data_IF_899368141045
#
_entry.id   IF_899368141045
#
_cell.length_a   1.000
_cell.length_b   1.000
_cell.length_c   1.000
_cell.angle_alpha   90.00
_cell.angle_beta   90.00
_cell.angle_gamma   90.00
#
_symmetry.space_group_name_H-M   'P 1'
#
loop_
_entity.id
_entity.type
_entity.pdbx_description
1 polymer ?
#
# COMPACT_ATOMS: atom_id res chain seq x y z
N UNK A 1 -23.00 83.87 6.17
CA UNK A 1 -23.64 82.86 4.62
C UNK A 1 -22.39 82.03 4.29
N UNK A 2 -22.18 80.89 4.67
CA UNK A 2 -21.57 79.54 3.62
C UNK A 2 -21.02 78.15 4.61
N UNK A 3 -22.02 77.66 4.36
CA UNK A 3 -22.22 76.10 4.58
C UNK A 3 -20.70 75.59 4.32
N UNK A 4 -20.26 74.26 5.72
CA UNK A 4 -19.47 73.17 5.54
C UNK A 4 -20.07 72.14 6.12
N UNK A 5 -21.02 71.23 5.67
CA UNK A 5 -20.34 70.12 4.81
C UNK A 5 -19.81 69.31 5.95
N UNK A 6 -20.68 68.18 5.89
CA UNK A 6 -20.35 67.09 6.65
C UNK A 6 -19.59 66.18 5.78
N UNK A 7 -18.66 65.74 5.45
CA UNK A 7 -17.67 64.36 5.26
C UNK A 7 -17.84 63.23 6.21
N UNK A 8 -18.63 62.03 6.21
CA UNK A 8 -18.63 60.71 7.06
C UNK A 8 -17.73 59.96 6.35
N UNK A 9 -16.34 59.85 6.97
CA UNK A 9 -15.74 58.88 6.73
C UNK A 9 -16.15 57.83 7.17
N UNK A 10 -16.09 56.69 6.23
CA UNK A 10 -16.53 55.45 6.23
C UNK A 10 -15.39 54.58 6.44
N UNK A 11 -14.52 54.29 7.73
CA UNK A 11 -13.27 53.27 7.57
C UNK A 11 -14.00 52.14 7.16
N UNK A 12 -13.56 51.65 6.00
CA UNK A 12 -14.00 49.98 6.00
C UNK A 12 -12.26 49.73 6.54
N UNK A 13 -12.79 49.22 7.66
CA UNK A 13 -11.44 48.02 8.50
C UNK A 13 -11.29 46.57 7.27
N UNK A 14 -10.29 46.87 6.22
CA UNK A 14 -9.78 45.62 5.21
C UNK A 14 -8.89 44.76 6.52
N UNK A 15 -9.63 43.95 7.70
CA UNK A 15 -8.54 42.85 7.82
C UNK A 15 -8.20 41.97 6.73
N UNK A 16 -6.59 42.60 7.10
CA UNK A 16 -5.12 42.21 6.34
C UNK A 16 -5.39 40.18 7.05
N UNK A 17 -6.04 39.47 6.47
CA UNK A 17 -5.65 38.32 7.02
C UNK A 17 -4.50 38.01 6.32
N UNK A 18 -3.52 38.22 7.63
CA UNK A 18 -1.73 37.61 7.69
C UNK A 18 -2.40 36.44 7.27
N UNK A 19 -2.18 35.34 6.26
CA UNK A 19 -1.41 34.40 6.25
C UNK A 19 0.08 34.28 6.86
N UNK A 20 -0.11 33.78 7.98
CA UNK A 20 1.65 34.01 8.67
C UNK A 20 2.08 32.81 7.79
N UNK A 21 2.43 32.78 6.75
CA UNK A 21 3.40 31.86 6.38
C UNK A 21 4.71 31.24 7.66
N UNK A 22 4.00 30.37 8.31
CA UNK A 22 4.97 29.59 8.80
C UNK A 22 6.37 29.49 8.37
N UNK A 23 7.28 29.93 9.53
CA UNK A 23 8.59 29.47 8.66
C UNK A 23 8.89 28.52 8.88
N UNK A 24 9.57 27.94 7.88
CA UNK A 24 9.56 26.27 7.88
C UNK A 24 11.03 26.34 8.73
N UNK A 25 10.66 25.61 10.05
CA UNK A 25 11.58 25.66 10.86
C UNK A 25 12.88 24.56 10.26
N UNK A 26 14.04 25.00 10.71
CA UNK A 26 15.51 24.34 10.13
C UNK A 26 15.32 22.71 10.53
N UNK A 27 14.70 22.08 9.51
CA UNK A 27 14.61 20.57 10.32
C UNK A 27 13.81 19.85 8.57
N UNK A 28 12.99 19.92 8.03
CA UNK A 28 12.49 19.90 6.76
C UNK A 28 13.21 19.83 5.60
N UNK A 29 14.48 19.54 5.70
CA UNK A 29 15.00 19.12 4.22
C UNK A 29 14.86 17.46 3.88
N UNK A 30 13.84 17.47 3.07
CA UNK A 30 13.40 16.17 2.63
C UNK A 30 15.23 15.42 2.20
N UNK A 31 14.58 14.45 3.10
CA UNK A 31 16.27 13.55 3.02
C UNK A 31 16.92 13.66 1.64
N UNK A 32 18.03 14.21 1.55
CA UNK A 32 18.88 14.23 0.23
C UNK A 32 18.81 13.10 -0.49
N UNK A 33 18.36 12.47 -2.06
CA UNK A 33 17.86 11.37 -2.05
C UNK A 33 19.54 10.75 -1.75
N UNK A 34 19.18 9.30 -1.01
CA UNK A 34 20.10 8.27 -0.82
C UNK A 34 20.27 7.64 -1.63
N UNK A 35 21.37 7.98 -2.48
CA UNK A 35 21.82 7.42 -3.87
C UNK A 35 21.35 6.06 -3.66
N UNK A 36 20.99 5.48 -4.83
CA UNK A 36 20.99 4.24 -5.26
C UNK A 36 21.20 2.45 -4.04
N UNK A 37 20.82 3.69 -2.98
CA UNK A 37 20.43 1.55 -2.05
C UNK A 37 18.96 0.80 -2.24
N UNK A 38 19.78 -0.12 -2.45
CA UNK A 38 18.43 -1.05 -2.13
C UNK A 38 17.05 -0.65 -1.17
N UNK A 39 15.87 -0.75 -1.44
CA UNK A 39 14.45 -0.10 0.01
C UNK A 39 15.09 -1.31 0.88
N UNK A 40 15.42 -1.21 1.76
CA UNK A 40 15.41 -2.13 3.40
C UNK A 40 13.56 -2.37 3.59
N UNK A 41 13.40 -3.64 3.98
CA UNK A 41 12.19 -4.31 4.02
C UNK A 41 12.46 -3.93 5.72
N UNK A 42 10.99 -2.79 6.40
CA UNK A 42 10.78 -3.05 7.92
C UNK A 42 10.35 -4.40 8.26
N UNK A 43 10.76 -4.47 9.62
CA UNK A 43 10.33 -5.75 10.31
C UNK A 43 9.07 -6.04 10.83
N UNK A 44 7.90 -6.65 10.89
CA UNK A 44 6.89 -6.32 11.75
C UNK A 44 6.61 -7.41 12.44
N UNK A 45 7.38 -8.21 13.07
CA UNK A 45 7.63 -9.46 13.70
C UNK A 45 6.70 -9.09 14.95
N UNK A 46 6.88 -8.03 14.92
CA UNK A 46 6.09 -7.18 16.79
C UNK A 46 4.37 -7.99 16.59
N UNK A 47 4.14 -7.57 15.57
CA UNK A 47 2.84 -7.94 15.67
C UNK A 47 1.96 -9.60 15.79
N UNK A 48 3.00 -10.50 15.68
CA UNK A 48 2.97 -11.87 16.19
C UNK A 48 2.26 -12.02 17.63
N UNK A 49 1.33 -13.19 17.55
CA UNK A 49 0.69 -13.11 18.93
C UNK A 49 -0.90 -12.11 18.80
N UNK A 50 -1.07 -11.22 18.19
CA UNK A 50 -2.31 -10.24 17.83
C UNK A 50 -3.29 -10.82 18.07
N UNK A 51 -4.04 -10.86 18.60
CA UNK A 51 -5.28 -10.77 18.85
C UNK A 51 -6.43 -11.14 17.17
N UNK A 52 -6.65 -11.69 17.05
CA UNK A 52 -7.38 -12.10 15.59
C UNK A 52 -6.43 -12.90 14.62
N UNK A 53 -5.63 -12.41 14.51
CA UNK A 53 -4.60 -12.86 13.95
C UNK A 53 -3.56 -13.83 13.87
N UNK A 54 -3.71 -15.25 12.70
CA UNK A 54 -3.49 -16.07 13.70
C UNK A 54 -1.71 -16.09 12.87
N UNK A 55 -0.60 -16.60 13.55
CA UNK A 55 0.78 -16.32 13.36
C UNK A 55 1.15 -17.12 11.68
N UNK A 56 0.31 -17.78 11.08
CA UNK A 56 0.56 -17.98 10.08
C UNK A 56 0.23 -17.69 8.33
N UNK A 57 -1.11 -16.80 9.21
CA UNK A 57 -1.72 -15.22 8.47
C UNK A 57 -0.54 -14.58 8.04
N UNK A 58 -0.09 -14.20 9.47
CA UNK A 58 0.94 -12.97 9.38
C UNK A 58 1.98 -13.34 8.77
N UNK A 59 2.87 -14.68 8.83
CA UNK A 59 4.17 -14.84 8.77
C UNK A 59 3.81 -14.76 7.00
N UNK A 60 2.53 -15.19 6.36
CA UNK A 60 2.25 -15.63 4.89
C UNK A 60 2.27 -13.90 4.42
N UNK A 61 1.60 -13.04 5.24
CA UNK A 61 1.72 -11.56 5.06
C UNK A 61 2.99 -10.96 4.85
N UNK A 62 3.85 -10.92 5.83
CA UNK A 62 4.66 -10.74 5.45
C UNK A 62 5.67 -11.25 4.13
N UNK A 63 6.32 -12.82 4.40
CA UNK A 63 7.11 -12.76 3.22
C UNK A 63 6.02 -12.43 2.00
N UNK A 64 4.84 -12.11 1.72
CA UNK A 64 4.18 -11.31 0.68
C UNK A 64 4.58 -10.18 0.20
N UNK A 65 4.85 -9.29 1.64
CA UNK A 65 5.47 -7.66 1.19
C UNK A 65 6.99 -8.26 1.25
N UNK A 66 7.50 -8.90 2.00
CA UNK A 66 9.20 -9.19 0.80
C UNK A 66 9.62 -9.01 -0.42
N UNK A 67 8.13 -10.05 -0.80
CA UNK A 67 8.18 -10.19 -2.36
C UNK A 67 8.23 -8.80 -3.06
N UNK A 68 7.35 -7.93 -2.86
CA UNK A 68 6.84 -6.65 -3.16
C UNK A 68 8.25 -5.41 -3.18
N UNK A 69 9.11 -5.69 -1.54
CA UNK A 69 10.25 -5.31 -1.20
C UNK A 69 11.63 -5.68 -2.58
N UNK A 70 11.90 -7.28 -2.87
CA UNK A 70 12.71 -7.28 -3.60
C UNK A 70 12.63 -7.12 -5.00
N UNK A 71 11.05 -7.18 -5.44
CA UNK A 71 10.40 -6.58 -6.77
C UNK A 71 10.58 -5.13 -7.36
N UNK A 72 10.46 -4.43 -5.64
CA UNK A 72 10.89 -3.40 -6.40
C UNK A 72 12.39 -2.74 -6.83
N UNK A 73 13.10 -3.36 -5.73
CA UNK A 73 14.47 -3.10 -5.79
C UNK A 73 14.83 -3.61 -7.60
N UNK A 74 14.59 -4.69 -7.99
CA UNK A 74 14.96 -5.72 -8.97
C UNK A 74 14.57 -4.44 -10.26
N UNK A 75 13.27 -4.03 -9.91
CA UNK A 75 12.62 -2.99 -11.28
C UNK A 75 13.50 -1.88 -11.18
N UNK A 76 13.37 -1.15 -10.24
CA UNK A 76 14.24 0.28 -10.00
C UNK A 76 15.96 -0.08 -10.70
N UNK A 77 16.56 -1.23 -10.41
CA UNK A 77 17.52 -1.45 -10.81
C UNK A 77 17.21 -1.67 -12.71
N UNK A 78 16.89 -2.51 -13.06
CA UNK A 78 16.24 -2.59 -14.31
C UNK A 78 15.92 -1.11 -15.06
N UNK A 79 15.38 -0.65 -14.70
CA UNK A 79 14.96 0.56 -15.17
C UNK A 79 16.10 1.46 -15.26
N UNK A 80 16.96 1.65 -13.99
CA UNK A 80 18.42 2.45 -14.31
C UNK A 80 19.30 1.92 -15.77
N UNK A 81 19.36 0.24 -15.35
CA UNK A 81 20.24 -0.13 -16.40
C UNK A 81 19.84 0.25 -17.98
N UNK A 82 18.29 0.19 -18.41
CA UNK A 82 17.77 0.68 -19.32
C UNK A 82 18.07 2.29 -19.75
N UNK A 83 17.83 3.03 -18.44
CA UNK A 83 18.07 4.85 -18.50
C UNK A 83 19.81 4.52 -19.12
N UNK A 84 20.64 3.78 -18.78
CA UNK A 84 22.30 4.11 -18.63
C UNK A 84 22.40 3.67 -19.95
N UNK A 85 21.97 2.27 -20.88
CA UNK A 85 22.00 2.15 -22.18
C UNK A 85 21.80 2.45 -23.40
N UNK A 86 20.93 3.66 -22.68
CA UNK A 86 19.86 4.60 -23.76
C UNK A 86 18.79 3.67 -24.64
N UNK A 87 18.41 2.88 -23.90
CA UNK A 87 17.14 1.83 -24.22
C UNK A 87 15.69 2.45 -23.90
N UNK A 88 15.34 3.79 -23.55
CA UNK A 88 14.23 4.68 -22.71
C UNK A 88 13.26 4.77 -23.61
N UNK A 89 12.98 3.94 -24.90
CA UNK A 89 12.21 3.97 -26.14
C UNK A 89 11.60 3.24 -26.20
N UNK A 90 11.58 1.73 -25.78
CA UNK A 90 11.62 0.55 -25.97
C UNK A 90 10.25 0.04 -25.43
N UNK A 91 9.42 -0.94 -25.87
CA UNK A 91 8.52 -1.09 -25.53
C UNK A 91 8.13 -1.58 -24.02
N UNK A 92 9.63 -2.63 -23.94
CA UNK A 92 9.66 -3.32 -22.25
C UNK A 92 10.20 -2.29 -21.15
N UNK A 93 10.55 -1.22 -21.75
CA UNK A 93 11.35 -0.12 -20.77
C UNK A 93 9.61 0.55 -20.52
N UNK A 94 8.74 0.76 -21.21
CA UNK A 94 7.57 1.21 -20.97
C UNK A 94 6.61 0.43 -20.14
N UNK A 95 6.78 -1.09 -20.78
CA UNK A 95 5.72 -1.90 -19.16
C UNK A 95 6.50 -1.71 -17.94
N UNK A 96 7.72 -2.19 -17.82
CA UNK A 96 8.36 -1.80 -16.69
C UNK A 96 8.18 -0.43 -15.82
N UNK A 97 7.79 0.35 -16.27
CA UNK A 97 7.57 1.94 -16.27
C UNK A 97 5.82 1.35 -15.17
N UNK A 98 5.07 1.45 -15.96
CA UNK A 98 3.63 0.47 -15.46
C UNK A 98 4.07 0.08 -14.71
N UNK A 99 4.58 -1.12 -14.17
CA UNK A 99 4.86 -2.20 -13.55
C UNK A 99 4.75 -1.32 -12.35
N UNK A 100 6.20 -0.59 -11.95
CA UNK A 100 6.49 -0.07 -11.21
C UNK A 100 5.47 0.51 -9.84
N UNK A 101 4.33 1.08 -10.12
CA UNK A 101 3.22 1.53 -9.80
C UNK A 101 2.41 0.36 -8.66
N UNK A 102 2.20 -0.83 -9.38
CA UNK A 102 1.70 -2.06 -8.64
C UNK A 102 2.80 -2.39 -7.42
N UNK A 103 3.98 -2.54 -7.83
CA UNK A 103 5.16 -3.28 -6.81
C UNK A 103 5.41 -2.26 -5.70
N UNK A 104 5.54 -0.82 -6.42
CA UNK A 104 5.77 0.30 -5.09
C UNK A 104 4.84 0.39 -4.73
N UNK A 105 3.86 0.64 -4.94
CA UNK A 105 2.47 0.61 -4.18
C UNK A 105 2.30 -0.29 -2.98
N UNK A 106 2.38 -1.73 -4.03
CA UNK A 106 2.44 -2.81 -3.06
C UNK A 106 3.16 -3.01 -1.68
N UNK A 107 4.87 -2.53 -2.60
CA UNK A 107 5.43 -2.40 -0.71
C UNK A 107 4.87 -1.39 0.33
N UNK A 108 4.48 -0.54 -0.45
CA UNK A 108 3.89 1.30 0.72
C UNK A 108 3.06 0.90 0.93
N UNK A 109 1.50 0.44 0.70
CA UNK A 109 0.54 0.38 1.71
C UNK A 109 0.88 -1.08 2.23
N UNK A 110 1.52 -2.50 2.17
CA UNK A 110 1.78 -3.33 3.09
C UNK A 110 2.37 -2.42 4.23
N UNK A 111 3.65 -1.86 4.46
CA UNK A 111 4.23 -0.80 5.41
C UNK A 111 3.19 -0.15 6.07
N UNK A 112 2.43 0.80 5.20
CA UNK A 112 0.99 1.59 6.14
C UNK A 112 -0.01 0.65 6.92
N UNK A 113 -0.37 -0.50 5.82
CA UNK A 113 -0.74 -1.74 7.10
C UNK A 113 -0.34 -1.95 8.12
N UNK A 114 0.44 -2.96 8.02
CA UNK A 114 1.01 -3.38 9.34
C UNK A 114 1.57 -2.30 10.28
N UNK A 115 1.78 -0.95 10.10
CA UNK A 115 2.18 -0.24 10.76
C UNK A 115 0.85 0.79 11.37
N UNK A 116 -0.76 0.05 10.80
CA UNK A 116 -1.31 0.63 11.47
C UNK A 116 -2.12 -0.65 12.19
N UNK A 117 -1.28 -1.28 12.60
CA UNK A 117 -1.69 -2.39 13.84
C UNK A 117 -1.01 -2.43 14.91
N UNK A 118 -1.17 -3.34 15.96
CA UNK A 118 -0.59 -3.47 16.95
C UNK A 118 -1.29 -2.48 18.33
N UNK A 119 -2.05 -1.41 18.02
CA UNK A 119 -3.05 -0.64 18.64
C UNK A 119 -4.03 -1.68 20.02
N UNK A 120 -4.68 -0.85 20.43
CA UNK A 120 -5.86 -1.02 21.35
C UNK A 120 -7.16 -1.02 20.78
N UNK A 121 -7.20 -0.55 19.62
CA UNK A 121 -8.31 -0.11 18.49
C UNK A 121 -9.09 1.34 19.31
N UNK A 122 -8.77 2.07 20.02
CA UNK A 122 -9.56 2.99 20.80
C UNK A 122 -8.96 4.56 20.37
N UNK A 123 -9.20 5.24 19.84
CA UNK A 123 -9.38 6.51 19.26
C UNK A 123 -9.92 7.11 20.37
N UNK A 124 -9.13 8.16 21.35
CA UNK A 124 -9.18 8.65 22.22
C UNK A 124 -10.27 10.09 21.51
N UNK A 125 -11.06 10.59 22.01
CA UNK A 125 -11.85 11.89 21.63
C UNK A 125 -11.84 13.23 21.64
N UNK A 126 -10.56 13.37 22.94
CA UNK A 126 -9.98 14.70 22.99
C UNK A 126 -9.06 15.13 21.45
N UNK A 127 -8.84 14.92 20.61
CA UNK A 127 -8.01 15.49 19.53
C UNK A 127 -8.36 15.64 18.49
N UNK A 128 -7.35 16.20 17.46
CA UNK A 128 -7.92 17.19 16.36
C UNK A 128 -7.84 16.24 15.24
N UNK A 129 -8.32 14.87 15.24
CA UNK A 129 -8.56 14.07 14.30
C UNK A 129 -9.93 13.53 14.25
N UNK A 130 -10.06 13.05 15.52
CA UNK A 130 -11.89 12.58 16.17
C UNK A 130 -12.61 14.37 16.04
N UNK A 131 -12.54 15.24 15.52
CA UNK A 131 -13.08 15.94 15.67
C UNK A 131 -13.26 16.69 14.00
N UNK A 132 -11.97 16.53 13.28
CA UNK A 132 -11.72 16.40 12.05
C UNK A 132 -12.83 14.95 11.45
N UNK A 133 -12.75 14.34 12.18
CA UNK A 133 -14.01 12.99 11.37
C UNK A 133 -15.29 13.17 11.53
N UNK A 134 -15.81 14.38 13.00
CA UNK A 134 -17.09 14.67 12.89
C UNK A 134 -17.79 15.69 12.39
N UNK A 135 -16.57 16.44 12.03
CA UNK A 135 -16.87 17.41 11.03
C UNK A 135 -17.27 16.84 9.50
N UNK A 136 -16.53 15.99 8.90
CA UNK A 136 -16.44 15.59 7.58
C UNK A 136 -17.69 14.50 7.70
N UNK A 137 -17.81 13.30 8.71
CA UNK A 137 -18.77 12.73 8.61
C UNK A 137 -20.21 12.66 9.26
N UNK A 138 -20.31 13.40 10.11
CA UNK A 138 -20.80 14.39 11.26
C UNK A 138 -21.16 13.45 12.96
N UNK A 139 -20.22 12.25 12.99
CA UNK A 139 -19.81 10.96 14.02
C UNK A 139 -18.59 10.14 13.52
N UNK A 140 -17.83 9.80 14.42
CA UNK A 140 -17.27 8.58 14.77
C UNK A 140 -17.73 7.53 13.88
N UNK A 141 -18.75 7.26 14.11
CA UNK A 141 -20.14 6.04 14.12
C UNK A 141 -20.18 6.15 12.33
N UNK A 142 -20.48 7.14 11.97
CA UNK A 142 -20.77 7.07 10.84
C UNK A 142 -19.46 7.22 10.01
N UNK A 143 -18.66 7.90 10.05
CA UNK A 143 -17.03 7.65 9.71
C UNK A 143 -17.05 6.36 9.60
N UNK A 144 -17.13 5.41 10.64
CA UNK A 144 -16.66 3.79 10.61
C UNK A 144 -17.66 3.07 9.44
N UNK A 145 -18.85 3.26 9.75
CA UNK A 145 -19.98 2.38 8.71
C UNK A 145 -19.54 3.09 7.46
N UNK A 146 -19.13 4.32 6.86
CA UNK A 146 -18.58 4.37 5.91
C UNK A 146 -17.54 3.87 4.79
N UNK A 147 -16.33 3.95 6.20
CA UNK A 147 -15.15 2.74 5.68
C UNK A 147 -15.42 1.29 5.76
N UNK A 148 -16.28 0.73 6.70
CA UNK A 148 -16.35 -0.51 6.82
C UNK A 148 -17.28 -0.88 5.30
N UNK A 149 -18.44 0.14 4.75
CA UNK A 149 -19.29 -0.23 3.57
C UNK A 149 -18.04 0.13 2.16
N UNK A 150 -17.18 0.83 2.34
CA UNK A 150 -16.32 0.99 1.42
C UNK A 150 -15.74 -0.61 1.53
N UNK A 151 -15.51 -0.83 2.17
CA UNK A 151 -14.60 -2.63 2.46
C UNK A 151 -15.47 -3.22 2.40
N UNK A 152 -16.48 -3.71 2.28
CA UNK A 152 -17.62 -4.56 1.60
C UNK A 152 -18.35 -4.91 0.12
N UNK A 153 -17.18 -3.26 -0.49
CA UNK A 153 -17.46 -3.56 -1.75
C UNK A 153 -16.71 -4.84 -2.37
N UNK A 154 -17.07 -5.36 -3.65
CA UNK A 154 -16.88 -6.62 -4.64
C UNK A 154 -15.69 -6.02 -5.29
N UNK A 155 -14.37 -6.77 -4.58
CA UNK A 155 -12.61 -6.88 -5.47
C UNK A 155 -12.00 -7.33 -4.48
N UNK A 156 -10.77 -6.87 -5.38
CA UNK A 156 -9.24 -7.09 -3.93
C UNK A 156 -8.52 -5.51 -4.35
N UNK A 157 -8.51 -5.21 -3.26
CA UNK A 157 -7.83 -3.72 -3.38
C UNK A 157 -7.39 -3.58 -1.35
N UNK A 158 -7.83 -2.28 -1.41
CA UNK A 158 -7.95 -1.40 -0.18
C UNK A 158 -8.61 -0.66 0.16
N UNK A 159 -8.98 -0.07 1.44
CA UNK A 159 -9.57 1.19 2.22
C UNK A 159 -8.85 1.78 2.56
N UNK A 160 -8.87 2.83 1.87
CA UNK A 160 -7.97 4.17 2.75
C UNK A 160 -8.56 5.51 3.44
N UNK A 161 -8.60 5.61 4.37
CA UNK A 161 -8.99 7.07 4.95
C UNK A 161 -7.39 7.91 4.35
N UNK A 162 -8.04 8.69 3.57
CA UNK A 162 -6.94 9.98 2.74
C UNK A 162 -7.29 11.27 4.31
N UNK A 163 -6.28 11.91 3.76
CA UNK A 163 -6.55 13.56 4.51
C UNK A 163 -6.06 14.31 3.02
N UNK A 164 -6.39 15.30 2.35
CA UNK A 164 -6.30 16.08 1.67
C UNK A 164 -5.20 17.36 2.65
N UNK A 165 -3.87 17.26 2.52
CA UNK A 165 -3.19 18.50 3.38
C UNK A 165 -3.43 20.04 3.16
N UNK A 166 -4.47 20.10 2.34
CA UNK A 166 -4.54 21.71 1.50
C UNK A 166 -5.96 22.11 1.86
N UNK A 167 -6.90 21.28 2.10
CA UNK A 167 -8.38 21.39 2.64
C UNK A 167 -8.92 20.98 4.15
N UNK A 168 -7.58 19.98 4.78
CA UNK A 168 -8.22 19.31 5.55
C UNK A 168 -9.55 18.09 5.56
N UNK A 169 -9.80 17.92 4.54
CA UNK A 169 -10.57 17.55 3.69
C UNK A 169 -10.24 15.80 4.28
N UNK A 170 -10.93 14.96 4.99
CA UNK A 170 -11.07 13.37 5.05
C UNK A 170 -12.12 12.46 3.98
N UNK A 171 -11.39 11.65 3.21
CA UNK A 171 -12.05 10.89 2.20
C UNK A 171 -11.30 9.28 2.21
N UNK A 172 -12.57 8.40 2.47
CA UNK A 172 -12.43 7.02 2.50
C UNK A 172 -12.73 6.93 0.72
N UNK A 173 -11.44 5.95 0.58
CA UNK A 173 -11.40 5.28 -1.03
C UNK A 173 -11.37 4.22 -0.96
N UNK A 174 -11.56 3.60 -2.22
CA UNK A 174 -11.31 2.01 -2.73
C UNK A 174 -10.36 1.90 -3.16
N UNK A 175 -8.94 1.34 -3.06
CA UNK A 175 -7.63 1.15 -4.53
C UNK A 175 -8.04 -0.02 -5.26
N UNK A 176 -8.12 -0.03 -6.56
CA UNK A 176 -7.99 -0.74 -6.99
C UNK A 176 -6.07 -1.57 -7.14
N UNK A 177 -6.47 -2.90 -6.92
CA UNK A 177 -4.61 -3.43 -6.86
C UNK A 177 -4.21 -3.04 -5.98
N UNK A 178 -2.88 -2.30 -6.51
CA UNK A 178 -2.30 -1.42 -5.50
C UNK A 178 -2.27 0.44 -5.60
N UNK A 179 -2.12 0.41 -7.30
CA UNK A 179 -2.23 1.68 -8.02
C UNK A 179 -3.07 2.26 -8.72
N UNK A 180 -4.16 1.81 -8.67
CA UNK A 180 -5.13 2.83 -9.20
C UNK A 180 -6.41 3.16 -8.33
N UNK A 181 -6.41 4.67 -8.67
CA UNK A 181 -8.09 5.34 -7.67
C UNK A 181 -7.04 6.33 -6.43
N UNK A 182 -5.98 6.18 -6.39
CA UNK A 182 -5.35 6.53 -5.58
C UNK A 182 -5.42 8.68 -5.72
N UNK A 183 -5.69 9.07 -4.37
CA UNK A 183 -5.60 10.42 -4.49
C UNK A 183 -4.33 11.27 -4.52
N UNK A 184 -4.32 12.04 -5.57
CA UNK A 184 -2.61 13.15 -5.65
C UNK A 184 -2.80 14.07 -4.34
N UNK A 185 -1.93 13.52 -3.67
CA UNK A 185 -1.05 14.78 -2.56
C UNK A 185 -1.83 14.22 -1.44
N UNK A 186 -2.62 13.54 -1.35
CA UNK A 186 -3.44 12.81 -0.22
C UNK A 186 -2.42 12.05 0.60
N UNK A 187 -2.70 11.93 2.09
CA UNK A 187 -1.44 11.48 3.09
C UNK A 187 -2.74 10.15 3.65
N UNK A 188 -2.42 9.20 3.31
CA UNK A 188 -3.24 8.06 3.67
C UNK A 188 -3.05 7.78 5.39
N UNK A 189 -3.89 7.79 6.02
CA UNK A 189 -3.94 7.49 7.52
C UNK A 189 -4.35 6.47 7.80
N UNK A 190 -5.19 5.70 7.84
CA UNK A 190 -5.90 4.56 8.08
C UNK A 190 -6.05 3.66 6.53
N UNK A 191 -5.02 2.64 6.52
CA UNK A 191 -4.97 1.38 4.98
C UNK A 191 -5.35 0.10 5.64
N UNK A 192 -6.47 -0.40 5.27
CA UNK A 192 -7.16 -1.64 5.10
C UNK A 192 -6.60 -2.32 4.04
N UNK A 193 -6.09 -3.63 4.28
CA UNK A 193 -5.94 -4.86 3.19
C UNK A 193 -7.27 -5.43 3.21
N UNK A 194 -7.65 -5.45 1.90
CA UNK A 194 -8.80 -6.23 1.31
C UNK A 194 -9.00 -7.30 0.19
N UNK A 195 -7.60 -7.78 0.05
CA UNK A 195 -7.16 -9.05 -0.33
C UNK A 195 -7.52 -9.56 0.17
N UNK A 196 -8.04 -11.50 -0.31
CA UNK A 196 -7.95 -12.32 -0.25
C UNK A 196 -7.06 -12.98 1.15
N UNK A 197 -6.02 -12.81 0.37
CA UNK A 197 -4.54 -13.24 1.14
C UNK A 197 -4.57 -12.42 3.07
N UNK A 198 -4.96 -11.14 2.84
CA UNK A 198 -5.09 -10.82 3.92
C UNK A 198 -5.69 -11.63 5.38
N UNK A 199 -7.08 -11.93 4.26
CA UNK A 199 -8.19 -12.73 6.09
C UNK A 199 -8.29 -14.50 5.37
N UNK A 200 -8.32 -14.91 4.21
CA UNK A 200 -9.02 -15.69 3.62
C UNK A 200 -8.50 -17.20 5.06
N UNK A 201 -7.08 -17.30 5.07
CA UNK A 201 -6.53 -18.14 6.37
C UNK A 201 -7.07 -18.32 7.58
N UNK A 202 -7.99 -16.97 8.09
CA UNK A 202 -8.74 -17.12 9.36
C UNK A 202 -9.87 -16.58 9.63
N UNK A 203 -10.19 -16.28 8.76
CA UNK A 203 -11.77 -15.41 8.46
C UNK A 203 -12.25 -16.18 6.95
N UNK A 204 -12.20 -17.42 6.59
CA UNK A 204 -12.85 -17.62 5.59
C UNK A 204 -13.45 -16.76 4.57
N UNK A 205 -14.85 -16.81 3.81
CA UNK A 205 -15.27 -15.52 3.17
C UNK A 205 -15.90 -14.59 3.91
N UNK A 206 -15.80 -14.57 5.37
CA UNK A 206 -16.38 -13.38 6.53
C UNK A 206 -14.87 -12.18 6.18
N UNK A 207 -15.36 -11.64 5.28
CA UNK A 207 -14.53 -10.08 5.08
C UNK A 207 -15.03 -9.18 6.55
N UNK A 208 -15.95 -9.50 6.99
CA UNK A 208 -16.51 -8.47 7.75
C UNK A 208 -16.17 -8.69 9.19
N UNK A 209 -16.21 -9.87 10.07
CA UNK A 209 -15.30 -10.28 10.80
C UNK A 209 -14.16 -10.14 10.88
N UNK A 210 -13.28 -10.12 9.90
CA UNK A 210 -11.98 -9.71 9.38
C UNK A 210 -11.73 -7.62 9.44
N UNK A 211 -12.54 -7.60 9.33
CA UNK A 211 -12.44 -5.95 9.34
C UNK A 211 -12.68 -5.82 10.69
N UNK A 212 -13.92 -5.98 11.63
CA UNK A 212 -13.82 -5.70 12.66
C UNK A 212 -12.07 -5.92 13.50
N UNK A 213 -11.84 -7.27 13.48
CA UNK A 213 -10.03 -7.62 13.76
C UNK A 213 -9.25 -6.35 13.66
N UNK A 214 -9.20 -5.91 12.57
CA UNK A 214 -8.65 -5.13 12.05
C UNK A 214 -8.84 -3.55 13.30
N UNK A 215 -9.91 -3.38 13.03
CA UNK A 215 -10.41 -2.32 14.30
C UNK A 215 -10.08 -2.47 16.00
N UNK A 216 -10.17 -3.64 16.33
CA UNK A 216 -10.00 -4.09 17.71
C UNK A 216 -8.17 -3.74 17.77
N UNK A 217 -7.29 -3.89 16.69
CA UNK A 217 -5.96 -3.74 16.66
C UNK A 217 -5.21 -2.27 15.93
N UNK A 218 -6.28 -1.59 15.85
CA UNK A 218 -6.08 -0.09 15.17
C UNK A 218 -4.79 0.52 15.86
N UNK A 219 -3.87 0.63 15.88
CA UNK A 219 -2.91 1.51 16.12
C UNK A 219 -3.34 2.97 15.62
N UNK A 220 -4.21 3.99 16.78
CA UNK A 220 -4.55 5.06 16.49
C UNK A 220 -3.09 6.47 17.07
N UNK A 221 -2.39 5.69 17.27
CA UNK A 221 -0.79 6.41 17.49
C UNK A 221 -0.37 7.05 16.20
N UNK A 222 -0.29 5.56 15.47
CA UNK A 222 0.07 5.91 13.91
C UNK A 222 -0.35 6.77 13.26
N UNK A 223 -1.67 6.50 13.21
CA UNK A 223 -2.79 6.99 12.12
C UNK A 223 -2.60 8.85 12.94
N UNK A 224 -2.84 9.12 14.26
CA UNK A 224 -2.37 10.52 14.83
C UNK A 224 -1.11 10.92 14.83
N UNK A 225 -0.14 10.65 14.58
CA UNK A 225 1.16 10.84 13.96
C UNK A 225 1.29 11.21 12.50
N UNK A 226 0.50 10.60 11.33
CA UNK A 226 0.28 10.62 10.40
C UNK A 226 -0.52 11.88 9.97
N UNK A 227 -1.75 11.87 10.82
CA UNK A 227 -2.47 13.14 10.55
C UNK A 227 -1.62 14.51 11.02
N UNK A 228 -0.51 14.50 11.57
CA UNK A 228 0.51 15.45 12.23
C UNK A 228 -0.16 15.95 14.00
N UNK A 229 -0.75 15.24 14.33
CA UNK A 229 -1.07 15.37 15.88
C UNK A 229 -0.01 14.60 16.84
N UNK A 230 0.37 15.70 17.69
CA UNK A 230 1.77 15.21 18.59
C UNK A 230 0.68 14.06 19.69
N UNK A 231 1.43 13.06 19.70
CA UNK A 231 0.86 12.09 21.07
C UNK A 231 1.81 11.72 21.90
N UNK A 232 1.25 12.17 23.17
CA UNK A 232 2.13 12.39 24.60
C UNK A 232 2.26 10.66 24.55
N UNK A 233 3.54 10.49 25.57
CA UNK A 233 3.53 9.34 26.10
C UNK A 233 2.64 8.57 26.76
N UNK A 234 1.89 7.47 26.68
CA UNK A 234 0.95 6.83 27.26
C UNK A 234 -0.90 7.85 26.93
N UNK A 235 -0.79 8.71 25.98
CA UNK A 235 -2.32 8.93 25.94
C UNK A 235 -3.29 7.79 24.97
N UNK A 236 -2.23 6.65 24.28
CA UNK A 236 -3.14 6.28 23.88
C UNK A 236 -3.14 4.45 24.50
N UNK A 237 -4.09 3.67 25.13
CA UNK A 237 -3.60 2.79 25.51
C UNK A 237 -3.13 1.56 24.55
N UNK A 238 -1.84 1.53 25.27
CA UNK A 238 -1.35 0.41 24.36
C UNK A 238 -1.62 -1.29 25.18
N UNK A 239 -1.64 -2.09 23.56
CA UNK A 239 -1.87 -3.10 24.55
C UNK A 239 -0.85 -4.01 24.70
N UNK A 240 -1.37 -5.03 26.27
CA UNK A 240 -0.19 -5.65 26.78
C UNK A 240 0.56 -6.42 25.61
N UNK A 241 2.03 -6.05 25.59
CA UNK A 241 2.12 -7.08 24.52
C UNK A 241 2.24 -8.38 25.00
N UNK A 242 2.05 -9.31 24.36
CA UNK A 242 2.07 -10.77 24.03
C UNK A 242 3.62 -11.05 24.09
N UNK A 243 4.14 -11.83 25.72
CA UNK A 243 5.58 -12.08 25.41
C UNK A 243 6.52 -12.42 23.39
N UNK A 244 6.76 -11.53 23.28
CA UNK A 244 8.07 -12.00 21.90
C UNK A 244 8.49 -13.43 22.25
N UNK A 245 8.25 -14.21 21.58
CA UNK A 245 9.13 -15.62 20.89
C UNK A 245 10.74 -15.17 20.73
N UNK A 246 11.74 -15.39 21.44
CA UNK A 246 13.43 -14.91 21.34
C UNK A 246 13.27 -15.10 19.51
N UNK A 247 13.44 -14.02 18.54
CA UNK A 247 13.79 -14.31 17.24
C UNK A 247 15.42 -15.31 17.66
N UNK A 248 15.33 -16.47 16.21
CA UNK A 248 16.41 -17.23 16.45
C UNK A 248 17.82 -16.65 15.01
N UNK A 249 18.53 -16.67 15.84
CA UNK A 249 19.77 -15.68 15.64
C UNK A 249 20.13 -16.55 14.18
N UNK A 250 20.42 -15.95 13.01
CA UNK A 250 21.31 -16.27 12.09
C UNK A 250 21.67 -17.25 10.95
N UNK A 251 21.42 -16.67 9.86
CA UNK A 251 21.75 -17.99 8.92
C UNK A 251 21.47 -19.00 8.44
N UNK A 252 20.70 -19.14 7.10
CA UNK A 252 20.64 -20.26 6.26
C UNK A 252 20.13 -19.88 4.80
N UNK A 253 20.61 -20.17 4.24
CA UNK A 253 20.95 -19.32 3.17
C UNK A 253 19.66 -20.04 1.93
N UNK A 254 19.06 -18.85 0.98
CA UNK A 254 18.11 -19.43 0.05
C UNK A 254 18.53 -19.59 -1.19
N UNK A 255 19.27 -20.57 -1.00
CA UNK A 255 19.51 -21.24 -2.67
C UNK A 255 18.07 -21.91 -3.31
N UNK A 256 16.86 -21.43 -3.88
CA UNK A 256 16.08 -22.16 -4.61
C UNK A 256 15.06 -21.16 -5.08
N UNK A 257 15.22 -21.02 -6.53
CA UNK A 257 14.55 -21.67 -7.57
C UNK A 257 15.11 -21.06 -8.99
N UNK A 258 15.56 -21.76 -9.39
CA UNK A 258 16.03 -21.83 -11.45
C UNK A 258 16.29 -23.35 -11.13
N UNK A 259 15.14 -24.00 -11.69
CA UNK A 259 15.38 -25.45 -12.30
C UNK A 259 14.14 -26.08 -13.21
N UNK A 260 13.96 -25.10 -14.09
CA UNK A 260 12.55 -25.45 -14.74
C UNK A 260 12.67 -24.65 -16.06
N UNK A 261 13.85 -25.35 -16.87
CA UNK A 261 14.31 -25.07 -18.12
C UNK A 261 15.22 -25.75 -18.63
N UNK A 262 15.33 -27.06 -18.87
CA UNK A 262 16.64 -27.33 -19.76
C UNK A 262 16.26 -28.95 -19.27
N UNK A 263 15.65 -29.59 -20.23
CA UNK A 263 15.60 -31.34 -20.40
C UNK A 263 14.70 -31.87 -21.34
N UNK A 264 14.47 -31.67 -22.04
CA UNK A 264 14.34 -32.58 -23.33
C UNK A 264 14.19 -32.49 -24.76
N UNK A 265 15.60 -32.74 -24.79
CA UNK A 265 16.32 -33.18 -26.23
C UNK A 265 17.12 -34.35 -25.83
N UNK A 266 16.40 -35.80 -25.67
CA UNK A 266 17.57 -36.56 -26.46
C UNK A 266 16.87 -37.93 -27.30
N UNK A 267 16.97 -38.03 -28.41
CA UNK A 267 17.90 -39.21 -28.92
C UNK A 267 16.51 -40.71 -29.86
N UNK A 268 16.21 -40.71 -30.44
CA UNK A 268 15.65 -42.03 -30.91
C UNK A 268 17.09 -42.32 -31.22
N UNK A 269 16.96 -44.07 -31.28
CA UNK A 269 17.91 -44.95 -31.86
C UNK A 269 17.48 -45.31 -33.02
N UNK A 270 18.19 -45.51 -34.08
CA UNK A 270 17.96 -45.94 -35.20
C UNK A 270 18.33 -47.60 -36.02
N UNK A 271 17.16 -48.01 -36.36
CA UNK A 271 17.53 -48.34 -37.60
C UNK A 271 18.00 -50.33 -37.91
N UNK A 272 16.82 -51.19 -37.95
CA UNK A 272 17.17 -52.18 -38.88
C UNK A 272 15.63 -53.14 -39.03
N UNK A 273 14.95 -53.48 -40.25
CA UNK A 273 15.36 -53.62 -41.45
C UNK A 273 14.42 -54.32 -42.13
N UNK A 274 14.19 -54.93 -43.51
CA UNK A 274 13.34 -55.54 -44.15
C UNK A 274 11.82 -55.01 -44.43
N UNK A 275 11.27 -54.55 -45.78
CA UNK A 275 11.68 -55.10 -46.62
C UNK A 275 10.16 -55.47 -47.77
N UNK A 276 10.30 -54.66 -49.11
CA UNK A 276 9.29 -54.60 -50.02
C UNK A 276 7.85 -54.07 -49.84
N UNK A 277 7.42 -53.05 -50.80
CA UNK A 277 7.43 -52.88 -51.92
C UNK A 277 6.16 -52.91 -52.84
N UNK A 278 5.77 -51.77 -53.54
CA UNK A 278 5.44 -51.61 -54.17
C UNK A 278 4.91 -49.67 -55.00
N UNK A 279 5.12 -49.66 -55.79
CA UNK A 279 5.24 -48.04 -56.10
C UNK A 279 3.64 -47.72 -57.35
N UNK A 280 3.34 -46.53 -57.69
CA UNK A 280 2.55 -45.59 -57.92
C UNK A 280 1.33 -45.47 -58.39
N UNK A 281 0.00 -44.60 -58.40
CA UNK A 281 -0.08 -43.83 -59.66
C UNK A 281 -1.25 -42.67 -58.53
N UNK A 282 -1.18 -41.28 -59.81
CA UNK A 282 -1.61 -40.64 -59.87
C UNK A 282 -3.06 -39.88 -58.59
N UNK A 283 -3.07 -38.83 -58.22
CA UNK A 283 -3.84 -37.55 -58.94
C UNK A 283 -5.88 -37.85 -58.82
N UNK A 284 -6.06 -37.22 -58.19
CA UNK A 284 -7.23 -36.02 -58.55
C UNK A 284 -7.91 -35.18 -57.37
N UNK A 285 -8.41 -33.67 -58.20
CA UNK A 285 -8.95 -32.92 -57.29
C UNK A 285 -10.50 -33.81 -57.51
N UNK A 286 -11.67 -32.63 -56.48
CA UNK A 286 -13.11 -32.46 -56.87
C UNK A 286 -13.82 -32.06 -55.61
N UNK A 287 -13.82 -30.68 -55.03
CA UNK A 287 -14.91 -30.36 -55.15
C UNK A 287 -16.11 -30.96 -55.00
N UNK A 288 -17.25 -29.91 -54.11
CA UNK A 288 -18.47 -30.90 -53.51
C UNK A 288 -18.60 -30.20 -51.28
#
# INVERSE_FOLDING_TARGET
MKKKLSVVLVLVAISALVVTCRESQKGDRLPSSRALQPYQAKDFSYLLGMEGFSEALLKTHFALYQGYVTNTNKLLEKLRSYAKSGRTDTPEYAELKRRLGFEFNGMKLHEYYFGNLGGAGVLPEDNALYEAIKENFGSFENWKEDFLSTGKMRGIGWVILYQDPSTGRLVNTWINEHETGHLTGCVPLVVLDVFEHAYLLDYGLDRAAYMDAFFKNLDWKVVLERFGVEVPEGAIPEKPQGVSAEAPSGQEEHQAVSAAEEGRHEKAPAGKGAGEGHEPEAAQAHHG
#
